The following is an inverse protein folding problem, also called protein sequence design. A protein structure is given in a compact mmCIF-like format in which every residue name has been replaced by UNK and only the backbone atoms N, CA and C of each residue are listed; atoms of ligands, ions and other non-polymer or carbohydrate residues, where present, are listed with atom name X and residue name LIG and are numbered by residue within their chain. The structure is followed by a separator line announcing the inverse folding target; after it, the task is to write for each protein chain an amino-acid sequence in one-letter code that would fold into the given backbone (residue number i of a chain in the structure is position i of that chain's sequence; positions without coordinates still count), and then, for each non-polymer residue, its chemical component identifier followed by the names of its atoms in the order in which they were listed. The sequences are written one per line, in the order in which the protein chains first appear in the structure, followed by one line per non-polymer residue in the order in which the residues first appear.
data_IF_828967589732
#
_entry.id   IF_828967589732
#
_cell.length_a   1.000
_cell.length_b   1.000
_cell.length_c   1.000
_cell.angle_alpha   90.00
_cell.angle_beta   90.00
_cell.angle_gamma   90.00
#
_symmetry.space_group_name_H-M   'P 1'
#
loop_
_entity.id
_entity.type
_entity.pdbx_description
1 polymer ?
#
# COMPACT_ATOMS: atom_id res chain seq x y z
N UNK A 1 19.50 -2.51 17.68
CA UNK A 1 20.39 -2.29 16.24
C UNK A 1 19.87 -1.04 15.46
N UNK A 2 20.29 -0.13 14.78
CA UNK A 2 19.79 0.78 14.27
C UNK A 2 19.66 -0.06 12.88
N UNK A 3 17.95 -0.26 12.66
CA UNK A 3 17.40 -0.63 11.23
C UNK A 3 17.30 0.32 10.30
N UNK A 4 18.34 0.68 9.83
CA UNK A 4 18.87 1.82 8.75
C UNK A 4 17.77 1.48 7.68
N UNK A 5 16.31 0.85 7.69
CA UNK A 5 15.68 0.67 7.09
C UNK A 5 15.36 2.17 5.62
N UNK A 6 15.55 2.44 4.89
CA UNK A 6 15.53 3.75 4.10
C UNK A 6 13.64 3.60 3.52
N UNK A 7 13.17 3.76 3.78
CA UNK A 7 11.53 4.25 3.17
C UNK A 7 12.31 5.06 2.54
N UNK A 8 11.36 5.27 0.96
CA UNK A 8 11.22 6.20 0.10
C UNK A 8 10.07 6.49 0.67
N UNK A 9 9.87 8.14 0.30
CA UNK A 9 8.72 9.23 0.03
C UNK A 9 7.95 8.98 -1.12
N UNK A 10 7.05 9.03 -1.12
CA UNK A 10 6.35 9.41 -2.32
C UNK A 10 5.25 10.80 -2.22
N UNK A 11 4.75 11.25 -3.48
CA UNK A 11 3.77 12.18 -3.11
C UNK A 11 2.91 12.07 -2.18
N UNK A 12 2.02 13.08 -1.80
CA UNK A 12 1.25 13.15 -0.47
C UNK A 12 1.46 12.49 1.17
N UNK A 13 2.44 12.44 1.19
CA UNK A 13 3.25 11.80 2.44
C UNK A 13 3.37 10.12 2.59
N UNK A 14 2.90 9.55 1.90
CA UNK A 14 3.38 7.98 1.68
C UNK A 14 4.54 7.72 1.92
N UNK A 15 5.00 6.63 2.72
CA UNK A 15 6.32 6.57 3.42
C UNK A 15 6.33 4.90 2.27
N UNK A 16 7.20 4.50 1.83
CA UNK A 16 6.63 2.70 1.37
C UNK A 16 8.11 2.59 1.22
N UNK A 17 8.50 0.85 1.39
CA UNK A 17 9.43 0.06 1.29
C UNK A 17 9.13 -1.23 0.86
N UNK A 18 10.11 -1.42 -0.20
CA UNK A 18 9.84 -2.34 -1.29
C UNK A 18 10.84 -3.43 -0.71
N UNK A 19 10.10 -4.39 -0.51
CA UNK A 19 10.80 -5.64 0.09
C UNK A 19 11.07 -6.79 -1.07
N UNK A 20 10.57 -6.60 -1.59
CA UNK A 20 10.82 -7.89 -2.87
C UNK A 20 10.23 -6.90 -4.18
N UNK A 21 11.18 -6.86 -5.25
CA UNK A 21 10.65 -6.68 -6.15
C UNK A 21 10.97 -7.31 -7.32
N UNK A 22 9.95 -8.29 -8.16
CA UNK A 22 10.04 -8.98 -8.39
C UNK A 22 9.94 -8.92 -10.12
N UNK A 23 10.48 -7.33 -11.06
CA UNK A 23 10.54 -6.85 -11.81
C UNK A 23 9.29 -6.78 -12.89
N UNK A 24 7.74 -7.11 -12.26
CA UNK A 24 7.09 -7.34 -12.93
C UNK A 24 5.96 -6.21 -13.37
N UNK A 25 5.29 -6.32 -14.40
CA UNK A 25 4.75 -5.02 -14.60
C UNK A 25 4.06 -4.36 -13.58
N UNK A 26 3.98 -2.94 -13.84
CA UNK A 26 3.60 -2.33 -12.49
C UNK A 26 2.15 -2.00 -12.59
N UNK A 27 1.18 -2.00 -11.76
CA UNK A 27 -0.20 -1.98 -11.48
C UNK A 27 -0.09 -0.13 -12.56
N UNK A 28 -1.29 0.64 -12.98
CA UNK A 28 -1.54 1.07 -13.68
C UNK A 28 -3.27 1.82 -13.22
N UNK A 29 -3.23 2.96 -13.49
CA UNK A 29 -4.82 3.19 -13.20
C UNK A 29 -5.90 2.81 -14.08
N UNK A 30 -7.07 2.16 -13.37
CA UNK A 30 -8.12 1.57 -13.66
C UNK A 30 -7.68 -0.09 -13.14
N UNK A 31 -6.48 -0.62 -13.37
CA UNK A 31 -6.58 -1.54 -12.45
C UNK A 31 -7.28 -2.17 -11.62
N UNK A 32 -8.17 -3.69 -11.27
CA UNK A 32 -8.30 -4.23 -10.57
C UNK A 32 -7.31 -5.04 -9.85
N UNK A 33 -6.78 -4.93 -8.66
CA UNK A 33 -5.66 -5.21 -7.61
C UNK A 33 -6.37 -6.28 -6.68
N UNK A 34 -5.95 -7.77 -6.54
CA UNK A 34 -6.23 -8.59 -5.13
C UNK A 34 -5.18 -8.37 -4.22
N UNK A 35 -5.23 -8.12 -3.10
CA UNK A 35 -4.14 -7.51 -2.26
C UNK A 35 -4.29 -8.54 -1.47
N UNK A 36 -3.20 -9.45 -0.67
CA UNK A 36 -3.60 -9.69 0.39
C UNK A 36 -2.19 -8.76 1.71
N UNK A 37 -3.12 -8.14 2.65
CA UNK A 37 -2.70 -7.25 3.41
C UNK A 37 -2.50 -7.23 4.72
N UNK A 38 -1.74 -6.68 5.56
CA UNK A 38 -1.76 -6.32 7.08
C UNK A 38 -2.04 -4.81 7.38
N UNK A 39 -3.28 -4.58 8.14
CA UNK A 39 -2.77 -2.93 8.71
C UNK A 39 -2.57 -3.25 10.01
N UNK A 40 -1.17 -2.03 10.46
CA UNK A 40 -1.45 -1.96 11.56
C UNK A 40 -1.12 -0.77 12.00
N UNK A 41 -1.04 -0.04 13.16
CA UNK A 41 -0.89 1.13 13.86
C UNK A 41 0.33 1.07 14.46
N UNK A 42 0.65 2.33 14.89
CA UNK A 42 1.94 3.02 14.83
C UNK A 42 2.59 1.75 16.22
N UNK A 43 1.63 1.15 17.12
CA UNK A 43 1.86 0.63 18.47
C UNK A 43 1.93 -0.77 18.10
N UNK A 44 2.14 -1.17 16.97
CA UNK A 44 2.10 -2.54 16.14
C UNK A 44 0.56 -3.97 16.43
N UNK A 45 -0.02 -2.45 17.06
CA UNK A 45 -1.50 -3.55 17.05
C UNK A 45 -2.21 -3.62 15.45
N UNK A 46 -2.52 -5.06 15.18
CA UNK A 46 -2.68 -5.22 14.14
C UNK A 46 -4.30 -4.77 14.18
N UNK A 47 -4.67 -4.01 13.20
CA UNK A 47 -6.18 -3.72 13.26
C UNK A 47 -7.09 -4.44 12.17
N UNK A 48 -6.73 -4.93 11.19
CA UNK A 48 -6.91 -6.07 10.03
C UNK A 48 -5.56 -6.71 9.64
N UNK A 49 -6.50 -8.49 8.94
CA UNK A 49 -5.59 -8.92 8.19
C UNK A 49 -6.02 -9.79 7.26
N UNK A 50 -6.09 -9.32 6.03
CA UNK A 50 -6.68 -10.42 5.15
C UNK A 50 -6.41 -12.08 5.09
N UNK A 51 -4.91 -12.19 5.65
CA UNK A 51 -4.69 -13.94 5.80
C UNK A 51 -5.75 -14.13 6.89
N UNK A 52 -5.96 -13.64 8.18
CA UNK A 52 -6.73 -13.85 9.02
C UNK A 52 -8.49 -14.21 8.56
N UNK A 53 -8.69 -13.36 7.84
CA UNK A 53 -10.05 -13.49 7.10
C UNK A 53 -10.21 -14.48 5.88
N UNK A 54 -9.41 -15.04 5.06
CA UNK A 54 -9.08 -15.90 4.47
C UNK A 54 -9.46 -15.35 2.96
N UNK A 55 -9.51 -14.27 2.37
CA UNK A 55 -9.92 -13.74 1.38
C UNK A 55 -9.71 -12.33 0.96
N UNK A 56 -8.51 -12.47 -0.03
CA UNK A 56 -8.02 -10.72 -0.49
C UNK A 56 -8.93 -9.56 -0.45
N UNK A 57 -8.44 -8.33 0.05
CA UNK A 57 -8.76 -7.30 -0.15
C UNK A 57 -8.85 -7.01 -1.97
N UNK A 58 -10.02 -6.53 -2.66
CA UNK A 58 -9.97 -6.09 -4.01
C UNK A 58 -9.63 -4.72 -4.03
N UNK A 59 -9.44 -3.48 -4.36
CA UNK A 59 -8.91 -2.42 -5.05
C UNK A 59 -8.70 -2.06 -6.15
N UNK A 60 -9.63 -1.09 -6.32
CA UNK A 60 -9.42 -0.49 -7.57
C UNK A 60 -8.66 0.77 -7.76
N UNK A 61 -7.59 0.80 -8.71
CA UNK A 61 -6.57 1.82 -8.56
C UNK A 61 -7.18 2.78 -9.65
N UNK A 62 -7.67 3.89 -8.85
CA UNK A 62 -7.40 5.43 -9.41
C UNK A 62 -6.76 6.49 -9.89
N UNK A 63 -6.62 7.10 -10.70
CA UNK A 63 -5.59 7.80 -11.31
C UNK A 63 -5.13 9.10 -10.51
N UNK A 64 -4.03 9.34 -10.01
CA UNK A 64 -3.28 10.29 -9.00
C UNK A 64 -4.75 11.77 -9.23
N UNK A 65 -5.01 12.24 -10.26
CA UNK A 65 -5.78 13.11 -10.58
C UNK A 65 -6.95 13.45 -10.00
N UNK A 66 -7.27 12.23 -9.72
CA UNK A 66 -8.66 12.35 -9.03
C UNK A 66 -8.68 11.91 -7.50
N UNK A 67 -7.53 11.59 -6.92
CA UNK A 67 -7.12 12.00 -5.76
C UNK A 67 -6.66 13.80 -5.27
N UNK A 68 -6.20 14.12 -6.28
CA UNK A 68 -5.40 15.58 -5.81
C UNK A 68 -6.89 16.50 -5.65
N UNK A 69 -7.88 16.19 -6.37
CA UNK A 69 -9.32 17.07 -6.26
C UNK A 69 -10.27 16.62 -5.33
N UNK A 70 -10.10 16.30 -4.13
CA UNK A 70 -10.75 15.80 -3.51
C UNK A 70 -10.54 16.48 -1.82
N UNK A 71 -8.79 17.62 -1.65
CA UNK A 71 -8.96 18.20 -0.53
C UNK A 71 -9.53 19.57 -0.95
N UNK A 72 -10.42 19.53 -0.84
CA UNK A 72 -11.70 20.97 -0.90
C UNK A 72 -12.62 21.05 -0.11
#
# INVERSE_FOLDING_TARGET
MTSCQKFKKAEGGLEYKIVDDNAKEKAVSGDLLALDMVVKTDRDSTMQSTYDMGVPQIVQLYPDSIIAKKSR
#
